data_IF_437045116428
#
_entry.id   IF_437045116428
#
_cell.length_a   1.000
_cell.length_b   1.000
_cell.length_c   1.000
_cell.angle_alpha   90.00
_cell.angle_beta   90.00
_cell.angle_gamma   90.00
#
_symmetry.space_group_name_H-M   'P 1'
#
loop_
_entity.id
_entity.type
_entity.pdbx_description
1 polymer ?
#
# COMPACT_ATOMS: atom_id res chain seq x y z
N UNK A 1 55.63 -10.43 30.15
CA UNK A 1 56.75 -11.20 28.66
C UNK A 1 55.72 -12.57 28.10
N UNK A 2 55.13 -12.64 26.94
CA UNK A 2 55.59 -11.59 25.43
C UNK A 2 54.57 -10.73 25.09
N UNK A 3 54.57 -9.56 24.48
CA UNK A 3 55.23 -9.16 23.23
C UNK A 3 54.18 -9.36 22.18
N UNK A 4 53.30 -8.44 22.17
CA UNK A 4 54.02 -7.33 20.85
C UNK A 4 53.88 -7.65 19.07
N UNK A 5 52.91 -7.28 18.22
CA UNK A 5 52.44 -7.42 16.73
C UNK A 5 51.82 -6.13 15.86
N UNK A 6 52.22 -5.33 15.81
CA UNK A 6 51.80 -4.08 15.47
C UNK A 6 53.02 -4.59 13.85
N UNK A 7 51.45 -4.56 12.44
CA UNK A 7 52.41 -4.43 11.18
C UNK A 7 51.90 -3.22 10.32
N UNK A 8 52.22 -1.82 10.38
CA UNK A 8 51.89 -1.13 9.32
C UNK A 8 53.14 -1.03 7.78
N UNK A 9 52.07 -1.63 6.70
CA UNK A 9 52.62 -1.22 5.15
C UNK A 9 52.27 -0.04 4.76
N UNK A 10 53.24 0.96 4.77
CA UNK A 10 53.44 2.04 3.89
C UNK A 10 54.04 1.35 2.55
N UNK A 11 53.22 1.89 1.60
CA UNK A 11 53.75 1.55 0.41
C UNK A 11 53.51 3.01 -0.18
N UNK A 12 55.00 3.23 -0.74
CA UNK A 12 54.71 4.97 -1.41
C UNK A 12 55.03 4.97 -2.93
N UNK A 13 54.93 5.44 -3.32
CA UNK A 13 55.81 5.94 -5.10
C UNK A 13 54.44 5.23 -6.31
N UNK A 14 53.60 6.25 -7.02
CA UNK A 14 54.69 6.96 -8.21
C UNK A 14 54.38 8.30 -9.19
N UNK A 15 55.04 9.56 -9.39
CA UNK A 15 54.23 10.18 -10.15
C UNK A 15 54.35 9.51 -11.99
N UNK A 16 53.15 10.35 -12.39
CA UNK A 16 53.29 10.40 -13.65
C UNK A 16 52.51 11.76 -14.23
N UNK A 17 53.91 12.16 -14.91
CA UNK A 17 53.48 13.57 -15.65
C UNK A 17 52.55 13.58 -16.90
N UNK A 18 51.97 14.50 -17.27
CA UNK A 18 52.10 14.85 -18.37
C UNK A 18 51.09 14.56 -19.84
N UNK A 19 50.19 14.99 -20.02
CA UNK A 19 49.47 15.39 -21.49
C UNK A 19 48.69 16.31 -21.32
N UNK A 20 49.05 17.72 -22.28
CA UNK A 20 48.79 18.82 -22.70
C UNK A 20 47.88 18.73 -23.51
N UNK A 21 46.44 18.66 -23.82
CA UNK A 21 45.56 18.58 -24.69
C UNK A 21 44.98 19.90 -25.47
N UNK A 22 45.85 19.87 -26.82
CA UNK A 22 45.42 21.36 -27.79
C UNK A 22 43.99 21.17 -27.66
N UNK A 23 43.46 22.44 -27.74
CA UNK A 23 41.94 22.82 -28.09
C UNK A 23 42.20 22.98 -29.27
N UNK A 24 41.11 22.37 -30.33
CA UNK A 24 40.37 22.65 -31.64
C UNK A 24 39.98 23.69 -31.79
N UNK A 25 39.62 24.94 -32.29
CA UNK A 25 38.38 25.64 -32.38
C UNK A 25 37.20 25.04 -32.92
N UNK A 26 36.48 25.42 -32.24
CA UNK A 26 35.03 25.13 -32.64
C UNK A 26 34.58 26.20 -33.63
N UNK A 27 34.38 26.00 -35.10
CA UNK A 27 33.49 27.11 -35.72
C UNK A 27 31.70 27.11 -35.21
N UNK A 28 31.34 28.45 -35.42
CA UNK A 28 29.43 28.44 -34.99
C UNK A 28 28.65 28.11 -36.63
N UNK A 29 27.93 26.71 -36.24
CA UNK A 29 27.40 26.83 -37.73
C UNK A 29 25.78 26.38 -37.12
N UNK A 30 25.02 27.46 -38.09
CA UNK A 30 23.73 27.80 -37.47
C UNK A 30 23.19 26.77 -37.92
N UNK A 31 21.97 26.40 -37.61
CA UNK A 31 20.58 25.66 -37.62
C UNK A 31 19.77 24.65 -36.70
N UNK A 32 18.58 24.81 -36.84
CA UNK A 32 17.77 24.29 -35.24
C UNK A 32 17.38 22.55 -35.19
N UNK A 33 18.21 22.26 -35.79
CA UNK A 33 17.87 20.64 -35.73
C UNK A 33 18.63 20.09 -34.28
N UNK A 34 19.38 20.56 -33.60
CA UNK A 34 20.93 20.36 -32.75
C UNK A 34 20.38 19.56 -31.78
N UNK A 35 19.12 20.08 -31.15
CA UNK A 35 19.00 19.46 -29.80
C UNK A 35 18.54 18.14 -29.79
N UNK A 36 17.51 17.21 -30.69
CA UNK A 36 17.57 16.01 -30.46
C UNK A 36 18.83 15.00 -31.28
N UNK A 37 19.85 15.64 -31.91
CA UNK A 37 21.08 15.02 -32.63
C UNK A 37 22.27 15.28 -31.62
N UNK A 38 22.14 16.32 -30.99
CA UNK A 38 23.13 16.22 -30.13
C UNK A 38 22.65 14.97 -28.79
N UNK A 39 21.55 15.27 -28.25
CA UNK A 39 21.30 14.04 -26.99
C UNK A 39 21.06 12.74 -27.60
N UNK A 40 21.04 12.71 -28.90
CA UNK A 40 21.02 11.06 -29.18
C UNK A 40 22.37 10.76 -29.48
N UNK A 41 23.63 11.90 -29.66
CA UNK A 41 24.71 11.83 -29.84
C UNK A 41 25.46 11.43 -28.23
N UNK A 42 25.09 12.03 -27.68
CA UNK A 42 25.34 11.34 -26.18
C UNK A 42 24.65 10.44 -25.42
N UNK A 43 23.74 9.92 -25.68
CA UNK A 43 23.15 8.71 -25.58
C UNK A 43 23.64 7.47 -26.02
N UNK A 44 24.01 7.47 -27.32
CA UNK A 44 25.11 7.05 -27.92
C UNK A 44 26.24 6.98 -27.34
N UNK A 45 27.14 7.92 -27.02
CA UNK A 45 28.62 8.03 -26.49
C UNK A 45 28.41 6.99 -25.36
N UNK A 46 27.13 7.06 -23.99
CA UNK A 46 27.25 6.49 -23.32
C UNK A 46 26.94 4.96 -23.16
N UNK A 47 26.90 4.28 -24.59
CA UNK A 47 26.67 2.44 -24.34
C UNK A 47 25.22 2.45 -24.62
N UNK A 48 23.96 3.40 -24.44
CA UNK A 48 22.16 3.18 -24.23
C UNK A 48 22.19 3.40 -25.48
N UNK A 49 22.07 2.61 -26.65
CA UNK A 49 21.19 3.51 -27.97
C UNK A 49 20.02 1.92 -27.57
N UNK A 50 18.84 2.84 -27.67
CA UNK A 50 17.56 2.58 -28.13
C UNK A 50 16.88 3.03 -27.05
N UNK A 51 17.00 3.54 -25.86
CA UNK A 51 16.56 4.43 -24.81
C UNK A 51 15.76 5.50 -25.22
N UNK A 52 14.44 5.27 -25.42
CA UNK A 52 13.73 6.03 -26.27
C UNK A 52 13.54 7.47 -24.87
N UNK A 53 13.43 8.32 -25.17
CA UNK A 53 13.86 9.96 -24.01
C UNK A 53 12.27 9.49 -23.67
N UNK A 54 11.85 9.44 -21.81
CA UNK A 54 11.04 9.37 -21.25
C UNK A 54 10.35 10.48 -21.69
N UNK A 55 9.11 10.28 -22.12
CA UNK A 55 7.55 11.64 -22.75
C UNK A 55 7.84 12.42 -21.62
N UNK A 56 8.26 12.45 -20.61
CA UNK A 56 8.13 13.61 -19.69
C UNK A 56 9.52 14.60 -19.82
N UNK A 57 10.62 13.81 -20.86
CA UNK A 57 11.54 15.00 -21.09
C UNK A 57 10.86 16.00 -22.31
N UNK A 58 10.32 15.11 -23.18
CA UNK A 58 9.41 15.59 -24.31
C UNK A 58 8.51 16.89 -23.75
N UNK A 59 7.86 16.81 -22.32
CA UNK A 59 6.64 17.91 -21.85
C UNK A 59 7.63 19.06 -21.09
N UNK A 60 8.69 18.44 -20.51
CA UNK A 60 9.74 19.67 -20.37
C UNK A 60 10.40 20.43 -21.12
N UNK A 61 11.10 19.95 -22.25
CA UNK A 61 11.53 20.66 -23.17
C UNK A 61 10.74 21.62 -23.82
N UNK A 62 9.49 21.70 -23.83
CA UNK A 62 8.14 22.53 -24.37
C UNK A 62 8.48 23.88 -23.85
N UNK A 63 8.84 23.99 -22.61
CA UNK A 63 8.72 25.43 -22.04
C UNK A 63 9.58 25.93 -21.40
N UNK A 64 11.12 25.25 -22.23
CA UNK A 64 12.31 26.15 -22.02
C UNK A 64 12.67 27.03 -22.98
N UNK A 65 13.06 28.48 -22.08
CA UNK A 65 13.22 29.66 -22.93
C UNK A 65 14.47 29.33 -23.33
N UNK A 66 14.69 29.87 -24.54
CA UNK A 66 15.97 29.90 -25.56
C UNK A 66 17.02 30.71 -24.50
N UNK A 67 17.97 30.43 -24.10
CA UNK A 67 19.25 31.47 -23.51
C UNK A 67 19.41 32.16 -23.93
N UNK A 68 19.37 33.68 -24.13
CA UNK A 68 19.92 34.97 -24.63
C UNK A 68 21.74 35.35 -24.56
N UNK A 69 22.06 34.35 -23.03
CA UNK A 69 23.53 34.82 -23.35
C UNK A 69 24.25 33.31 -23.31
N UNK A 70 25.78 33.94 -23.55
CA UNK A 70 26.20 32.30 -23.54
C UNK A 70 26.21 31.93 -21.75
N UNK A 71 26.50 32.52 -20.80
CA UNK A 71 26.43 32.53 -19.53
C UNK A 71 25.04 31.79 -18.89
N UNK A 72 23.96 32.38 -19.45
CA UNK A 72 22.71 30.92 -19.12
C UNK A 72 22.43 29.67 -20.14
N UNK A 73 23.14 29.72 -21.20
CA UNK A 73 23.17 28.52 -22.09
C UNK A 73 24.26 27.41 -21.51
N UNK A 74 25.52 28.37 -19.99
CA UNK A 74 25.97 27.40 -19.80
C UNK A 74 25.37 26.50 -18.58
N UNK A 75 24.84 27.77 -17.56
CA UNK A 75 23.58 27.41 -16.19
C UNK A 75 22.13 26.32 -16.82
N UNK A 76 22.00 26.66 -18.15
CA UNK A 76 20.58 25.63 -18.60
C UNK A 76 21.58 24.43 -19.07
N UNK A 77 22.27 24.42 -19.59
CA UNK A 77 23.58 23.04 -19.94
C UNK A 77 23.48 22.15 -18.75
N UNK A 78 24.71 23.06 -17.75
CA UNK A 78 24.72 22.41 -16.47
C UNK A 78 23.60 21.87 -15.34
N UNK A 79 22.11 22.49 -15.54
CA UNK A 79 20.80 21.97 -14.85
C UNK A 79 20.18 20.70 -15.74
N UNK A 80 20.18 20.77 -17.01
CA UNK A 80 19.71 19.82 -17.51
C UNK A 80 20.80 18.22 -17.83
N UNK A 81 21.90 18.81 -17.81
CA UNK A 81 23.18 17.70 -17.51
C UNK A 81 22.79 16.69 -15.89
N UNK A 82 22.81 17.46 -15.07
CA UNK A 82 22.73 17.22 -13.46
C UNK A 82 21.06 16.45 -13.25
N UNK A 83 20.08 16.97 -14.48
CA UNK A 83 18.71 16.44 -14.34
C UNK A 83 18.62 14.88 -15.27
N UNK A 84 19.37 15.16 -16.47
CA UNK A 84 19.35 13.47 -17.27
C UNK A 84 20.51 12.87 -16.43
N UNK A 85 21.14 13.26 -15.28
CA UNK A 85 22.53 12.27 -14.47
C UNK A 85 21.22 11.76 -13.27
N UNK A 86 20.63 12.18 -13.04
CA UNK A 86 19.13 12.05 -11.53
C UNK A 86 18.43 11.27 -11.76
N UNK A 87 17.91 11.49 -13.35
CA UNK A 87 16.55 10.27 -14.03
C UNK A 87 17.49 8.71 -14.76
N UNK A 88 18.68 8.73 -14.98
CA UNK A 88 19.51 7.70 -15.27
C UNK A 88 19.72 7.06 -14.18
N UNK A 89 19.99 7.60 -12.52
CA UNK A 89 20.14 6.74 -12.02
C UNK A 89 19.26 6.29 -10.84
N UNK A 90 17.89 7.36 -10.61
CA UNK A 90 16.35 6.54 -10.67
C UNK A 90 16.18 5.61 -11.58
N UNK A 91 15.99 5.78 -13.04
CA UNK A 91 15.81 4.62 -14.10
C UNK A 91 16.79 3.39 -13.27
N UNK A 92 17.85 3.83 -13.18
CA UNK A 92 18.87 2.37 -12.79
C UNK A 92 18.48 1.59 -10.94
N UNK A 93 18.24 2.73 -10.42
CA UNK A 93 17.57 2.18 -8.92
C UNK A 93 16.47 0.77 -9.46
N UNK A 94 15.30 1.36 -10.41
CA UNK A 94 14.15 0.77 -10.36
C UNK A 94 14.46 -0.17 -11.06
N UNK A 95 15.21 0.10 -12.34
CA UNK A 95 15.55 -1.63 -13.13
C UNK A 95 16.24 -2.59 -11.83
N UNK A 96 17.12 -1.96 -11.47
CA UNK A 96 18.11 -2.83 -10.49
C UNK A 96 16.79 -3.53 -9.05
N UNK A 97 15.73 -2.73 -9.07
CA UNK A 97 15.02 -3.27 -8.02
C UNK A 97 13.41 -4.36 -8.63
N UNK A 98 13.81 -4.45 -9.87
CA UNK A 98 12.39 -4.96 -10.55
C UNK A 98 13.56 -6.25 -11.14
N UNK A 99 14.60 -5.78 -11.28
CA UNK A 99 15.11 -7.01 -12.28
C UNK A 99 16.21 -8.51 -11.03
N UNK A 100 15.77 -7.50 -10.38
CA UNK A 100 16.57 -9.27 -8.62
C UNK A 100 15.40 -9.90 -8.34
N UNK A 101 15.54 -11.21 -8.20
CA UNK A 101 14.06 -12.11 -7.96
C UNK A 101 13.79 -11.65 -6.34
N UNK A 102 12.81 -12.27 -5.84
CA UNK A 102 12.25 -11.99 -4.88
C UNK A 102 12.42 -10.82 -3.58
N UNK A 103 12.10 -9.76 -4.27
CA UNK A 103 12.62 -8.95 -3.52
C UNK A 103 13.73 -8.43 -2.94
N UNK A 104 14.98 -8.95 -3.82
CA UNK A 104 16.17 -8.71 -3.18
C UNK A 104 16.59 -6.55 -3.69
N UNK A 105 16.05 -6.58 -4.83
CA UNK A 105 16.05 -5.17 -4.79
C UNK A 105 15.52 -4.25 -3.82
N UNK A 106 14.95 -4.43 -3.32
CA UNK A 106 14.53 -2.71 -1.89
C UNK A 106 15.53 -3.76 -0.90
N UNK A 107 15.86 -4.48 -0.63
CA UNK A 107 17.18 -5.06 0.32
C UNK A 107 18.57 -4.22 -0.14
N UNK A 108 18.66 -4.22 -1.54
CA UNK A 108 20.08 -3.51 -1.69
C UNK A 108 20.00 -2.06 -2.31
N UNK A 109 18.99 -1.39 -2.83
CA UNK A 109 18.58 -0.13 -3.20
C UNK A 109 18.13 0.88 -2.06
N UNK A 110 18.68 1.62 -1.56
CA UNK A 110 17.62 3.41 -0.83
C UNK A 110 17.17 3.52 -2.12
N UNK A 111 15.84 4.01 -1.54
CA UNK A 111 14.53 5.20 -2.47
C UNK A 111 15.63 6.81 -2.45
N UNK A 112 16.37 7.31 -1.39
CA UNK A 112 16.71 8.39 -0.96
C UNK A 112 17.90 8.52 -1.47
N UNK A 113 18.37 9.58 -1.86
CA UNK A 113 19.98 9.49 -1.77
C UNK A 113 20.75 10.31 -0.84
N UNK A 114 21.60 9.71 -0.28
CA UNK A 114 22.53 9.94 0.51
C UNK A 114 22.52 11.19 1.36
N UNK A 115 22.48 12.37 0.41
CA UNK A 115 22.61 13.67 0.66
C UNK A 115 21.19 13.99 1.44
N UNK A 116 20.24 13.37 0.91
CA UNK A 116 18.96 13.86 1.39
C UNK A 116 18.11 12.74 2.73
N UNK A 117 18.86 12.36 2.97
CA UNK A 117 18.30 11.24 4.24
C UNK A 117 18.84 11.96 5.31
N UNK A 118 17.84 12.92 6.17
CA UNK A 118 17.86 13.06 7.22
C UNK A 118 17.20 12.25 8.51
N UNK A 119 16.33 11.41 8.31
CA UNK A 119 15.25 10.99 9.22
C UNK A 119 15.63 9.39 9.15
N UNK A 120 15.42 9.01 9.69
CA UNK A 120 15.69 6.96 10.04
C UNK A 120 14.43 6.75 8.56
N UNK A 121 13.16 7.54 8.73
CA UNK A 121 12.18 7.41 8.13
C UNK A 121 12.61 7.06 6.00
N UNK A 122 13.16 8.07 6.29
CA UNK A 122 14.27 8.11 4.64
C UNK A 122 14.38 7.16 3.93
N UNK A 123 15.15 5.93 4.79
CA UNK A 123 16.55 4.68 4.82
C UNK A 123 14.71 3.78 4.26
N UNK A 124 14.83 3.26 2.73
CA UNK A 124 14.03 2.42 2.41
C UNK A 124 14.25 0.87 2.09
N UNK A 125 15.71 0.46 2.56
CA UNK A 125 16.72 -0.28 2.80
C UNK A 125 17.04 -0.71 3.76
N UNK A 126 16.32 -2.22 4.64
CA UNK A 126 17.01 -2.85 5.47
C UNK A 126 18.34 -3.03 5.83
N UNK A 127 19.22 -3.22 4.77
CA UNK A 127 20.70 -3.18 4.80
C UNK A 127 21.44 -1.60 4.79
N UNK A 128 20.88 -0.87 4.44
CA UNK A 128 21.45 0.50 4.93
C UNK A 128 20.49 0.97 6.20
N UNK A 129 19.35 0.31 6.66
CA UNK A 129 19.13 0.93 7.75
C UNK A 129 20.10 0.44 9.49
N UNK A 130 20.55 -0.98 8.92
CA UNK A 130 21.22 -1.78 9.45
C UNK A 130 22.80 -0.72 9.98
N UNK A 131 23.27 -0.38 9.18
CA UNK A 131 24.33 0.68 8.75
C UNK A 131 24.20 2.31 8.79
N UNK A 132 23.18 2.75 9.03
CA UNK A 132 22.36 4.19 9.01
C UNK A 132 23.20 4.72 9.68
N UNK A 133 24.16 4.99 10.51
CA UNK A 133 24.88 5.47 11.70
C UNK A 133 25.86 5.80 11.01
N UNK A 134 26.82 4.92 10.22
CA UNK A 134 27.68 4.53 9.44
C UNK A 134 28.12 5.77 8.08
N UNK A 135 26.86 5.48 7.07
CA UNK A 135 26.50 5.54 5.71
C UNK A 135 25.73 6.97 5.88
N UNK A 136 25.09 7.55 6.42
CA UNK A 136 23.54 8.59 6.82
C UNK A 136 24.11 9.41 7.98
N UNK A 137 25.03 9.14 9.07
CA UNK A 137 25.21 9.83 10.06
C UNK A 137 24.12 9.82 10.96
N UNK A 138 22.67 8.81 10.53
CA UNK A 138 21.56 9.13 11.32
C UNK A 138 21.41 7.63 11.84
N UNK A 139 21.11 7.84 13.77
CA UNK A 139 21.25 6.71 14.27
C UNK A 139 19.51 6.24 14.43
N UNK A 140 19.64 5.32 13.95
CA UNK A 140 17.83 4.52 13.58
C UNK A 140 18.07 3.53 15.08
N UNK A 141 16.62 2.86 15.67
CA UNK A 141 16.88 1.15 15.98
C UNK A 141 17.26 0.46 15.07
N UNK A 142 16.35 0.45 13.97
CA UNK A 142 16.86 -0.74 12.99
C UNK A 142 15.52 -1.18 11.81
N UNK A 143 15.18 -1.97 11.46
CA UNK A 143 14.32 -2.58 10.41
C UNK A 143 12.90 -2.96 11.07
N UNK A 144 11.96 -2.05 11.28
CA UNK A 144 10.46 -2.53 11.41
C UNK A 144 9.92 -3.89 10.82
N UNK A 145 10.18 -3.69 9.44
CA UNK A 145 9.83 -4.86 8.47
C UNK A 145 9.25 -4.41 7.32
N UNK A 146 8.57 -2.72 7.44
CA UNK A 146 8.69 -2.14 5.86
C UNK A 146 9.02 -0.73 6.17
N UNK A 147 9.61 -0.11 7.35
CA UNK A 147 10.52 1.07 7.32
C UNK A 147 11.66 0.79 8.34
N UNK A 148 12.60 1.32 8.35
CA UNK A 148 13.81 1.79 9.28
C UNK A 148 13.04 2.70 10.57
N UNK A 149 13.40 2.34 11.54
CA UNK A 149 12.69 2.84 12.60
C UNK A 149 13.74 4.10 13.71
N UNK A 150 13.06 4.75 14.19
CA UNK A 150 13.38 5.58 15.41
C UNK A 150 13.64 5.22 16.44
N UNK A 151 14.87 5.23 17.56
CA UNK A 151 15.03 5.01 19.07
C UNK A 151 13.79 4.63 19.51
N UNK A 152 12.91 5.89 19.26
CA UNK A 152 11.49 5.77 20.07
C UNK A 152 10.17 5.79 19.48
N UNK A 153 11.16 4.81 17.68
CA UNK A 153 9.72 4.82 17.06
C UNK A 153 7.84 3.83 17.83
N UNK A 154 6.90 4.04 17.53
CA UNK A 154 5.81 3.21 18.17
C UNK A 154 5.45 1.73 17.52
N UNK A 155 4.64 0.51 18.87
CA UNK A 155 5.31 -0.63 18.42
C UNK A 155 4.66 -0.91 17.15
N UNK A 156 3.69 -0.44 16.78
CA UNK A 156 2.81 -0.62 15.90
C UNK A 156 3.79 -0.43 14.32
N UNK A 157 4.33 0.44 14.40
CA UNK A 157 5.37 0.50 13.23
C UNK A 157 6.06 -1.27 12.83
N UNK A 158 6.59 -1.94 13.65
CA UNK A 158 6.90 -3.13 13.76
C UNK A 158 5.87 -4.39 13.26
N UNK A 159 6.00 -4.43 11.66
CA UNK A 159 5.39 -5.36 10.82
C UNK A 159 5.67 -6.83 10.70
N UNK A 160 6.52 -7.27 11.55
CA UNK A 160 6.86 -8.53 10.96
C UNK A 160 7.34 -8.94 12.74
N UNK A 161 6.38 -10.21 12.93
CA UNK A 161 6.44 -11.07 14.07
C UNK A 161 7.92 -11.33 14.82
N UNK A 162 8.98 -11.55 13.90
CA UNK A 162 9.87 -12.30 14.36
C UNK A 162 10.97 -10.79 15.24
N UNK A 163 10.57 -9.72 14.53
CA UNK A 163 11.18 -8.61 15.19
C UNK A 163 10.39 -8.09 16.40
N UNK A 164 8.86 -7.72 16.16
CA UNK A 164 8.29 -7.82 17.53
C UNK A 164 8.89 -8.33 18.71
N UNK A 165 8.79 -10.05 18.30
CA UNK A 165 8.99 -11.08 19.57
C UNK A 165 10.28 -10.53 20.04
N UNK A 166 11.40 -10.10 19.75
CA UNK A 166 12.61 -9.58 19.86
C UNK A 166 12.71 -7.96 19.98
N UNK A 167 11.68 -7.31 20.11
CA UNK A 167 11.74 -5.79 19.82
C UNK A 167 12.35 -5.12 20.90
N UNK A 168 12.43 -5.35 21.83
CA UNK A 168 13.17 -5.05 23.15
C UNK A 168 14.97 -5.53 23.13
N UNK A 169 14.90 -6.47 23.04
CA UNK A 169 16.42 -6.86 22.47
C UNK A 169 17.30 -6.10 21.57
N UNK A 170 16.71 -6.11 20.10
CA UNK A 170 17.29 -5.68 19.18
C UNK A 170 16.86 -3.87 18.85
N UNK A 171 15.78 -3.80 19.01
CA UNK A 171 15.58 -2.12 18.51
C UNK A 171 15.34 -1.36 19.80
N UNK A 172 15.46 -2.02 21.05
CA UNK A 172 15.41 -0.89 22.45
C UNK A 172 14.22 -0.52 22.43
N UNK A 173 12.54 -1.28 22.09
CA UNK A 173 11.48 -0.56 21.75
C UNK A 173 10.78 -1.75 22.51
N UNK A 174 10.56 -1.75 23.83
CA UNK A 174 9.33 -2.10 24.27
C UNK A 174 7.95 -1.97 24.50
N UNK A 175 8.00 -3.11 23.54
CA UNK A 175 6.20 -3.47 22.78
C UNK A 175 5.59 -4.45 24.12
N UNK A 176 4.28 -4.77 24.17
CA UNK A 176 3.32 -5.67 24.36
C UNK A 176 4.13 -7.07 24.09
N UNK A 177 3.86 -7.08 22.67
CA UNK A 177 3.72 -8.73 21.88
C UNK A 177 3.22 -8.19 20.40
N UNK A 178 3.38 -9.38 19.90
CA UNK A 178 2.37 -9.62 18.45
C UNK A 178 1.21 -9.06 18.67
N UNK A 179 0.49 -8.25 17.78
CA UNK A 179 -0.87 -8.46 17.49
C UNK A 179 -1.60 -8.57 16.36
N UNK A 180 -1.15 -9.55 15.12
CA UNK A 180 -1.59 -10.05 14.12
C UNK A 180 -0.96 -9.56 13.16
N UNK A 181 -0.79 -8.33 12.86
CA UNK A 181 -0.68 -7.43 11.44
C UNK A 181 0.73 -6.52 11.77
N UNK A 182 0.62 -6.28 13.46
CA UNK A 182 2.10 -5.44 13.34
C UNK A 182 2.29 -5.59 15.64
N UNK A 183 2.76 -5.49 16.00
CA UNK A 183 3.81 -5.26 17.13
C UNK A 183 2.18 -4.27 18.55
N UNK A 184 2.05 -4.63 19.25
CA UNK A 184 1.51 -4.20 20.17
C UNK A 184 2.20 -2.97 20.93
N UNK A 185 1.73 -1.76 21.24
CA UNK A 185 2.01 -1.18 22.04
C UNK A 185 1.58 -1.44 23.92
N UNK A 186 2.60 -0.69 24.83
CA UNK A 186 1.85 -0.88 26.05
C UNK A 186 0.81 -0.34 26.06
N UNK A 187 -0.52 -0.74 26.69
CA UNK A 187 -1.71 -0.42 26.67
C UNK A 187 -2.66 -0.30 25.51
N UNK A 188 -2.40 -1.12 24.47
CA UNK A 188 -3.30 -1.48 22.98
C UNK A 188 -4.43 -1.94 23.57
N UNK A 189 -5.69 -1.46 22.94
CA UNK A 189 -6.95 -1.96 22.82
C UNK A 189 -7.47 -3.03 21.99
N UNK A 190 -8.43 -4.05 22.14
CA UNK A 190 -8.72 -4.69 21.85
C UNK A 190 -8.72 -4.61 20.19
N UNK A 191 -8.95 -3.59 19.68
CA UNK A 191 -9.07 -3.15 18.17
C UNK A 191 -7.52 -3.64 17.54
N UNK A 192 -6.73 -3.56 18.22
CA UNK A 192 -5.36 -3.52 17.82
C UNK A 192 -5.48 -5.13 17.53
N UNK A 193 -5.25 -6.23 17.77
CA UNK A 193 -5.35 -7.50 17.68
C UNK A 193 -6.24 -7.74 16.89
N UNK A 194 -5.63 -8.01 15.82
CA UNK A 194 -5.99 -8.64 14.15
C UNK A 194 -5.91 -9.58 13.84
N UNK A 195 -5.47 -10.96 14.84
CA UNK A 195 -5.54 -12.28 14.40
C UNK A 195 -7.17 -13.20 15.83
N UNK A 196 -7.77 -13.89 14.97
CA UNK A 196 -8.63 -14.37 16.00
C UNK A 196 -8.32 -15.19 16.91
N UNK A 197 -7.02 -15.60 16.71
CA UNK A 197 -6.37 -16.81 17.69
C UNK A 197 -5.69 -16.04 19.04
N UNK A 198 -5.48 -15.10 18.63
CA UNK A 198 -4.24 -14.16 19.76
C UNK A 198 -5.89 -12.96 19.98
N UNK A 199 -6.91 -13.19 19.46
CA UNK A 199 -8.00 -12.66 20.46
C UNK A 199 -8.71 -13.45 21.36
N UNK A 200 -8.69 -14.22 21.24
CA UNK A 200 -9.51 -15.46 22.10
C UNK A 200 -8.30 -15.91 23.24
N UNK A 201 -7.04 -15.61 23.17
CA UNK A 201 -6.44 -15.75 24.17
C UNK A 201 -5.87 -13.99 24.64
N UNK A 202 -6.64 -13.18 24.30
CA UNK A 202 -5.96 -11.86 24.55
C UNK A 202 -5.55 -11.27 26.09
N UNK A 203 -6.49 -12.05 26.69
CA UNK A 203 -6.48 -11.53 28.28
C UNK A 203 -5.57 -12.11 29.74
N UNK A 204 -5.35 -13.59 28.39
CA UNK A 204 -4.37 -14.45 29.21
C UNK A 204 -2.64 -13.83 28.88
N UNK A 205 -2.96 -13.70 27.43
CA UNK A 205 -1.63 -13.27 26.65
C UNK A 205 -0.80 -11.68 27.18
N UNK A 206 -1.84 -10.48 27.08
CA UNK A 206 -1.83 -9.04 27.16
C UNK A 206 -2.58 -8.29 28.09
N UNK A 207 -2.86 -9.32 28.61
CA UNK A 207 -4.37 -8.59 29.63
C UNK A 207 -5.11 -7.82 29.50
N UNK A 208 -5.61 -7.74 28.04
CA UNK A 208 -6.71 -6.78 27.16
C UNK A 208 -7.47 -7.76 27.17
N UNK A 209 -8.97 -7.16 28.01
CA UNK A 209 -10.07 -7.22 28.07
C UNK A 209 -10.81 -7.34 26.31
N UNK A 210 -11.20 -8.56 26.29
CA UNK A 210 -12.02 -8.74 24.77
C UNK A 210 -13.21 -9.49 25.04
N UNK A 211 -14.12 -8.56 24.10
CA UNK A 211 -15.59 -9.39 23.69
C UNK A 211 -15.80 -10.68 23.08
N UNK A 212 -15.00 -10.35 21.72
CA UNK A 212 -14.87 -11.61 20.98
C UNK A 212 -14.44 -11.16 20.06
N UNK A 213 -14.49 -11.77 18.79
CA UNK A 213 -14.11 -11.33 17.11
C UNK A 213 -14.86 -10.73 16.52
N UNK A 214 -14.42 -9.89 15.70
CA UNK A 214 -15.29 -8.95 14.35
C UNK A 214 -15.34 -9.95 13.64
N UNK A 215 -14.22 -10.59 13.10
CA UNK A 215 -14.20 -10.97 11.93
C UNK A 215 -12.53 -10.60 11.19
N UNK A 216 -12.29 -9.02 11.70
CA UNK A 216 -11.05 -8.99 10.82
C UNK A 216 -10.27 -8.64 12.30
N UNK A 217 -10.86 -7.91 13.55
CA UNK A 217 -10.28 -7.33 14.59
C UNK A 217 -11.22 -7.80 15.92
N UNK A 218 -10.23 -8.12 17.25
CA UNK A 218 -10.64 -8.00 18.27
C UNK A 218 -11.74 -6.93 18.61
N UNK A 219 -12.72 -7.61 19.71
CA UNK A 219 -13.63 -6.39 19.44
C UNK A 219 -13.57 -5.74 21.29
N UNK A 220 -13.56 -4.57 21.97
CA UNK A 220 -14.18 -4.44 23.29
C UNK A 220 -15.44 -3.54 23.80
N UNK A 221 -16.15 -4.16 24.86
CA UNK A 221 -17.43 -3.45 25.02
C UNK A 221 -17.68 -2.03 24.31
N UNK A 222 -16.41 -0.94 24.48
CA UNK A 222 -16.99 -0.03 23.56
C UNK A 222 -17.36 0.13 22.00
N UNK A 223 -16.74 -1.07 21.49
CA UNK A 223 -16.57 -1.23 19.78
C UNK A 223 -17.18 -2.00 19.55
N UNK A 224 -17.97 -2.72 20.11
CA UNK A 224 -18.69 -4.09 19.88
C UNK A 224 -19.90 -3.34 19.17
N UNK A 225 -20.48 -3.62 18.29
CA UNK A 225 -22.11 -3.47 17.47
C UNK A 225 -22.57 -4.42 16.69
N UNK A 226 -23.81 -4.67 16.34
CA UNK A 226 -23.74 -5.81 15.28
C UNK A 226 -23.04 -5.99 13.50
N UNK A 227 -23.62 -4.77 13.41
CA UNK A 227 -22.86 -4.06 12.08
C UNK A 227 -21.31 -4.70 12.05
N UNK A 228 -20.49 -4.45 13.01
CA UNK A 228 -19.37 -5.26 13.24
C UNK A 228 -18.88 -6.83 12.67
N UNK A 229 -19.94 -7.12 13.38
CA UNK A 229 -19.80 -8.67 13.61
C UNK A 229 -19.76 -9.29 12.10
N UNK A 230 -18.88 -9.82 11.62
CA UNK A 230 -18.77 -10.60 9.94
C UNK A 230 -18.58 -11.89 10.30
N UNK A 231 -18.61 -12.89 11.71
CA UNK A 231 -18.63 -14.43 11.54
C UNK A 231 -19.87 -14.60 12.49
N UNK A 232 -20.66 -15.84 11.62
CA UNK A 232 -22.17 -15.81 11.92
C UNK A 232 -22.34 -16.42 13.25
N UNK A 233 -21.19 -17.69 13.55
CA UNK A 233 -20.96 -18.02 14.95
C UNK A 233 -21.23 -17.04 16.09
N UNK A 234 -20.23 -16.20 15.77
CA UNK A 234 -20.33 -14.92 16.86
C UNK A 234 -21.79 -14.28 16.61
N UNK A 235 -22.38 -13.75 15.77
CA UNK A 235 -23.55 -13.04 15.74
C UNK A 235 -24.74 -13.84 16.13
N UNK A 236 -24.76 -15.44 16.35
CA UNK A 236 -25.77 -15.98 16.94
C UNK A 236 -25.86 -16.07 18.55
N UNK A 237 -24.37 -15.91 18.79
CA UNK A 237 -24.05 -15.81 20.24
C UNK A 237 -24.16 -14.48 21.08
N UNK A 238 -24.16 -13.34 19.81
CA UNK A 238 -24.24 -12.07 20.17
C UNK A 238 -24.50 -11.53 21.59
N UNK A 239 -26.24 -12.18 21.69
CA UNK A 239 -26.63 -11.83 22.99
C UNK A 239 -26.09 -12.20 24.55
N UNK A 240 -25.38 -13.44 24.20
CA UNK A 240 -24.74 -14.37 25.31
C UNK A 240 -23.50 -13.57 25.44
N UNK A 241 -22.72 -13.60 23.97
CA UNK A 241 -21.13 -13.52 24.22
C UNK A 241 -20.70 -11.75 24.26
N UNK A 242 -21.46 -11.03 24.09
CA UNK A 242 -20.57 -9.71 23.31
C UNK A 242 -22.23 -8.60 24.34
N UNK A 243 -23.29 -9.22 24.77
CA UNK A 243 -24.30 -8.48 25.84
C UNK A 243 -24.89 -7.57 24.22
N UNK A 244 -25.06 -7.93 23.24
CA UNK A 244 -25.56 -6.99 21.85
C UNK A 244 -26.71 -8.53 21.62
N UNK A 245 -28.10 -7.29 21.44
CA UNK A 245 -29.16 -7.65 20.95
C UNK A 245 -29.15 -7.07 19.32
N UNK A 246 -29.00 -8.32 18.50
CA UNK A 246 -28.38 -8.25 17.45
C UNK A 246 -29.77 -9.38 16.70
N UNK A 247 -30.61 -8.81 15.15
CA UNK A 247 -31.89 -8.70 14.43
C UNK A 247 -31.42 -10.28 13.88
N UNK A 248 -29.98 -10.80 13.80
CA UNK A 248 -29.77 -11.96 13.32
C UNK A 248 -28.89 -11.88 12.37
N UNK A 249 -28.40 -13.42 11.58
CA UNK A 249 -26.89 -13.06 10.36
C UNK A 249 -28.06 -12.74 9.41
N UNK A 250 -27.19 -11.58 8.43
CA UNK A 250 -27.55 -11.15 6.96
C UNK A 250 -27.01 -11.99 6.09
N UNK A 251 -25.80 -12.43 6.24
CA UNK A 251 -25.48 -13.03 5.39
C UNK A 251 -23.39 -13.13 5.49
N UNK A 252 -23.40 -11.76 5.07
CA UNK A 252 -22.00 -11.05 5.41
C UNK A 252 -21.44 -10.25 7.00
N UNK A 253 -22.80 -10.14 7.68
CA UNK A 253 -22.31 -9.62 8.61
C UNK A 253 -23.48 -9.68 9.35
N UNK A 254 -23.76 -9.50 10.60
CA UNK A 254 -24.39 -9.45 11.51
C UNK A 254 -25.66 -8.27 11.01
N UNK A 255 -26.79 -8.18 12.01
CA UNK A 255 -28.04 -7.32 11.25
C UNK A 255 -28.49 -6.60 12.44
N UNK A 256 -28.28 -5.14 12.41
CA UNK A 256 -28.76 -4.17 13.65
C UNK A 256 -30.53 -3.83 13.78
N UNK A 257 -30.98 -3.95 15.31
CA UNK A 257 -32.25 -3.78 15.05
C UNK A 257 -32.75 -3.43 14.07
N UNK A 258 -32.39 -1.57 13.04
CA UNK A 258 -32.69 -1.80 12.06
C UNK A 258 -32.28 -1.93 10.89
N UNK A 259 -31.88 -3.31 10.56
CA UNK A 259 -31.64 -3.83 9.59
C UNK A 259 -32.69 -3.38 8.56
N UNK A 260 -32.54 -3.47 7.29
CA UNK A 260 -33.87 -3.96 6.27
C UNK A 260 -32.95 -4.72 4.98
N UNK A 261 -33.71 -5.29 4.24
CA UNK A 261 -34.27 -6.31 3.41
C UNK A 261 -32.13 -5.86 2.71
N UNK A 262 -31.91 -4.70 2.36
CA UNK A 262 -30.89 -4.75 1.85
C UNK A 262 -30.06 -5.10 2.52
N UNK A 263 -29.90 -5.08 3.62
CA UNK A 263 -28.76 -5.86 4.79
C UNK A 263 -28.71 -7.03 4.52
N UNK A 264 -29.30 -7.85 3.93
CA UNK A 264 -29.46 -9.26 3.91
C UNK A 264 -28.64 -9.84 2.57
N UNK A 265 -27.59 -10.29 2.51
CA UNK A 265 -26.58 -10.60 1.16
C UNK A 265 -26.64 -12.12 1.16
N UNK A 266 -27.30 -13.10 1.74
CA UNK A 266 -27.35 -14.27 1.44
C UNK A 266 -28.83 -14.47 0.75
N UNK A 267 -28.61 -15.14 -0.49
CA UNK A 267 -29.98 -15.66 -0.72
C UNK A 267 -31.30 -16.38 0.19
N UNK A 268 -30.22 -17.48 0.97
CA UNK A 268 -30.81 -18.70 1.95
C UNK A 268 -31.42 -18.11 2.91
N UNK A 269 -30.85 -16.28 3.25
CA UNK A 269 -31.42 -15.98 4.21
C UNK A 269 -32.43 -14.79 4.07
N UNK A 270 -32.98 -14.43 2.77
CA UNK A 270 -33.67 -13.38 1.78
C UNK A 270 -34.94 -14.52 1.79
N UNK A 271 -34.79 -15.68 1.92
CA UNK A 271 -35.93 -16.85 1.23
C UNK A 271 -36.35 -16.75 2.75
N UNK A 272 -35.71 -16.19 3.72
CA UNK A 272 -36.43 -16.77 5.57
C UNK A 272 -36.65 -15.26 6.30
N UNK A 273 -36.49 -14.32 5.25
CA UNK A 273 -36.37 -13.01 5.78
C UNK A 273 -37.35 -12.40 7.17
N UNK A 274 -38.35 -13.59 7.30
CA UNK A 274 -39.67 -13.48 7.92
C UNK A 274 -38.93 -13.41 9.41
N UNK A 275 -38.14 -14.95 9.44
CA UNK A 275 -37.49 -14.77 10.56
C UNK A 275 -36.95 -13.54 11.27
N UNK A 276 -36.42 -13.07 10.84
CA UNK A 276 -35.53 -11.49 11.43
C UNK A 276 -36.54 -10.79 11.14
N UNK A 277 -37.94 -10.77 10.92
CA UNK A 277 -38.98 -9.65 11.70
C UNK A 277 -38.89 -8.30 10.45
N UNK A 278 -38.48 -8.80 8.87
CA UNK A 278 -38.26 -8.43 7.77
C UNK A 278 -39.54 -8.80 6.84
N UNK A 279 -40.21 -8.22 5.71
CA UNK A 279 -40.82 -8.17 4.79
C UNK A 279 -40.13 -7.66 3.68
N UNK A 280 -39.47 -8.92 2.97
CA UNK A 280 -38.88 -8.38 1.77
C UNK A 280 -39.39 -9.00 0.33
N UNK A 281 -39.26 -8.21 -1.02
CA UNK A 281 -40.11 -8.89 -2.15
C UNK A 281 -38.70 -9.93 -2.49
N UNK A 282 -37.98 -10.50 -1.93
CA UNK A 282 -37.03 -11.56 -2.18
C UNK A 282 -36.03 -11.46 -2.95
N UNK A 283 -35.27 -12.41 -3.47
CA UNK A 283 -33.61 -12.47 -3.64
C UNK A 283 -33.38 -11.15 -4.83
N UNK A 284 -32.66 -10.47 -4.96
CA UNK A 284 -32.64 -9.85 -6.15
C UNK A 284 -30.93 -10.18 -6.86
N UNK A 285 -30.36 -11.07 -6.34
CA UNK A 285 -29.41 -11.44 -6.98
C UNK A 285 -27.79 -11.29 -6.43
N UNK A 286 -27.81 -10.47 -5.67
CA UNK A 286 -26.47 -10.13 -4.55
C UNK A 286 -26.86 -9.25 -3.21
N UNK A 287 -28.51 -8.79 -3.13
CA UNK A 287 -29.09 -8.61 -1.89
C UNK A 287 -30.35 -8.83 -1.84
N UNK A 288 -30.88 -8.93 -0.77
CA UNK A 288 -32.91 -9.50 -0.91
C UNK A 288 -33.22 -7.31 -1.11
N UNK A 289 -34.32 -7.53 -1.90
CA UNK A 289 -34.48 -6.50 -1.99
C UNK A 289 -36.13 -6.22 -1.18
N UNK A 290 -35.98 -5.01 -0.92
CA UNK A 290 -37.49 -4.41 0.21
C UNK A 290 -38.61 -4.51 -0.75
N UNK A 291 -40.02 -5.02 -0.16
CA UNK A 291 -41.37 -4.65 -0.27
C UNK A 291 -41.43 -2.89 -0.85
N UNK A 292 -40.74 -3.13 -2.50
CA UNK A 292 -41.32 -1.80 -3.01
C UNK A 292 -42.59 -1.80 -3.42
N UNK A 293 -43.21 -0.59 -3.33
CA UNK A 293 -44.43 -0.20 -3.92
C UNK A 293 -44.55 0.39 -5.28
N UNK A 294 -43.66 0.83 -5.90
CA UNK A 294 -42.85 1.05 -7.34
C UNK A 294 -42.69 -0.17 -8.09
N UNK A 295 -42.88 -0.63 -9.03
CA UNK A 295 -42.49 -1.57 -9.90
C UNK A 295 -41.07 -1.32 -10.76
N UNK A 296 -41.29 -0.44 -10.88
CA UNK A 296 -40.22 0.63 -12.07
C UNK A 296 -38.67 0.41 -10.84
N UNK A 297 -38.60 0.66 -9.48
CA UNK A 297 -37.61 0.68 -8.72
C UNK A 297 -37.08 -0.76 -8.50
N UNK A 298 -37.30 -1.74 -8.50
CA UNK A 298 -37.54 -3.15 -8.35
C UNK A 298 -36.52 -3.68 -9.48
N UNK A 299 -37.43 -3.40 -10.52
CA UNK A 299 -36.22 -4.35 -11.98
C UNK A 299 -34.89 -3.38 -11.92
N UNK A 300 -34.62 -2.76 -11.86
CA UNK A 300 -33.17 -1.90 -11.46
C UNK A 300 -32.27 -2.28 -10.58
N UNK A 301 -32.74 -3.07 -9.66
CA UNK A 301 -32.35 -3.37 -8.15
C UNK A 301 -31.72 -4.78 -8.53
N UNK A 302 -32.26 -5.55 -9.54
CA UNK A 302 -32.01 -6.91 -9.78
C UNK A 302 -30.68 -6.83 -10.41
N UNK A 303 -29.71 -7.54 -10.16
CA UNK A 303 -28.19 -7.75 -10.11
C UNK A 303 -28.32 -8.89 -11.20
N UNK A 304 -29.53 -9.85 -10.98
CA UNK A 304 -28.96 -11.60 -11.42
C UNK A 304 -29.77 -11.68 -12.78
N UNK A 305 -29.28 -11.58 -14.10
CA UNK A 305 -30.06 -12.14 -15.47
C UNK A 305 -31.32 -13.08 -15.12
N UNK A 306 -30.70 -14.29 -14.51
CA UNK A 306 -31.92 -15.19 -14.23
C UNK A 306 -33.00 -15.22 -13.28
N UNK A 307 -32.94 -13.84 -12.65
CA UNK A 307 -33.95 -13.52 -11.38
C UNK A 307 -34.57 -12.24 -12.58
N UNK A 308 -33.87 -11.71 -13.30
CA UNK A 308 -34.68 -10.65 -14.10
C UNK A 308 -35.57 -11.49 -15.04
N UNK A 309 -34.94 -12.58 -15.32
CA UNK A 309 -36.02 -12.88 -16.49
C UNK A 309 -37.32 -13.92 -15.78
N UNK A 310 -37.21 -14.26 -14.62
CA UNK A 310 -38.34 -15.06 -13.83
C UNK A 310 -38.93 -14.07 -13.01
N UNK A 311 -38.37 -12.26 -12.76
CA UNK A 311 -39.01 -11.45 -12.09
C UNK A 311 -40.71 -12.12 -11.75
N UNK A 312 -41.59 -11.33 -13.20
CA UNK A 312 -43.28 -12.20 -12.99
C UNK A 312 -43.16 -12.77 -12.47
N UNK A 313 -43.13 -14.04 -11.87
CA UNK A 313 -43.25 -15.15 -10.76
C UNK A 313 -42.90 -15.06 -9.42
N UNK A 314 -41.26 -14.22 -9.44
CA UNK A 314 -40.91 -14.04 -8.05
C UNK A 314 -41.36 -13.17 -7.23
N UNK A 315 -41.66 -11.50 -8.11
CA UNK A 315 -42.47 -10.62 -7.45
C UNK A 315 -43.68 -10.37 -7.89
N UNK A 316 -44.64 -11.23 -8.37
CA UNK A 316 -46.46 -10.80 -8.26
C UNK A 316 -46.27 -10.15 -9.22
N UNK A 317 -45.64 -10.83 -10.44
CA UNK A 317 -46.12 -9.85 -12.21
C UNK A 317 -45.25 -8.98 -12.39
N UNK A 318 -44.42 -8.71 -11.51
CA UNK A 318 -43.48 -7.20 -11.92
C UNK A 318 -43.08 -7.50 -13.60
N UNK A 319 -43.15 -6.73 -14.64
CA UNK A 319 -43.08 -7.73 -15.91
C UNK A 319 -41.10 -6.64 -16.49
N UNK A 320 -39.82 -7.40 -15.76
CA UNK A 320 -38.74 -6.43 -16.17
C UNK A 320 -38.08 -7.50 -17.32
N UNK A 321 -37.32 -7.10 -18.08
CA UNK A 321 -36.34 -7.54 -18.84
C UNK A 321 -34.65 -7.09 -19.12
N UNK A 322 -34.24 -7.88 -19.27
CA UNK A 322 -32.65 -7.82 -19.14
C UNK A 322 -32.20 -6.98 -19.99
N UNK A 323 -30.95 -6.07 -20.34
CA UNK A 323 -31.29 -5.01 -21.24
C UNK A 323 -29.70 -5.40 -21.42
N UNK A 324 -28.56 -4.71 -22.42
CA UNK A 324 -27.15 -4.60 -21.98
C UNK A 324 -26.24 -4.59 -21.08
N UNK A 325 -26.91 -3.65 -20.22
CA UNK A 325 -26.39 -2.84 -18.99
C UNK A 325 -27.12 -3.69 -17.61
N UNK A 326 -27.86 -4.36 -17.44
CA UNK A 326 -28.82 -4.73 -16.47
C UNK A 326 -30.21 -4.78 -16.64
N UNK A 327 -31.00 -5.22 -15.83
CA UNK A 327 -32.62 -5.84 -15.28
C UNK A 327 -33.21 -3.88 -15.44
N UNK A 328 -33.96 -4.52 -16.06
CA UNK A 328 -35.21 -2.96 -16.50
C UNK A 328 -36.35 -3.29 -17.00
N UNK A 329 -37.69 -2.17 -16.51
CA UNK A 329 -38.54 -2.21 -16.91
C UNK A 329 -39.27 -2.81 -18.26
N UNK A 330 -39.85 -3.99 -18.26
CA UNK A 330 -40.36 -4.01 -20.03
C UNK A 330 -40.72 -2.73 -20.67
N UNK A 331 -41.48 -1.93 -20.11
CA UNK A 331 -42.63 -1.37 -20.62
C UNK A 331 -41.49 0.28 -21.23
N UNK A 332 -40.39 0.38 -20.89
CA UNK A 332 -39.66 1.33 -20.88
C UNK A 332 -38.38 1.24 -21.96
N UNK A 333 -38.58 -0.14 -22.70
CA UNK A 333 -37.74 -0.09 -23.77
C UNK A 333 -38.78 0.34 -25.13
#
# INVERSE_FOLDING_TARGET
>A
EPSEGSESTQESMEHSEGSESTEAPMEPSEGSETAKDAMGGLLASLGLPGLELPELFKNQVGTLQIPKTKEEARLLAKELGQTALNMGKDKLKDTIRQSLPFHLGTVFVNDVDKEDVTTCADISSPLYCAKSSKVFNVTCAGWGGSACLERNAECERITLQGICDNSHKWLKIPCLGWGGSSCLSKGAKAKHITNERLCNAAAAKFGIKTVGWSGDACMDKTTASCDKITAAGICNDATKKLGLACAGWGGSRCLTSRATCADITSSRICNHAEHLGLECAGWGGSACLPHMRDNSTLCSSITGRRICESAVKHFGGVNCTWAHSGCQHANKL
#
